data_IF_199984529933
#
_entry.id   IF_199984529933
#
_cell.length_a   1.000
_cell.length_b   1.000
_cell.length_c   1.000
_cell.angle_alpha   90.00
_cell.angle_beta   90.00
_cell.angle_gamma   90.00
#
_symmetry.space_group_name_H-M   'P 1'
#
loop_
_entity.id
_entity.type
_entity.pdbx_description
1 polymer ?
#
# COMPACT_ATOMS: atom_id res chain seq x y z
N UNK A 1 -46.11 29.02 16.07
CA UNK A 1 -45.50 27.23 15.49
C UNK A 1 -44.74 27.97 14.49
N UNK A 2 -44.90 28.35 13.34
CA UNK A 2 -43.76 28.23 11.94
C UNK A 2 -42.40 28.85 12.08
N UNK A 3 -42.14 30.09 13.32
CA UNK A 3 -41.09 30.30 13.37
C UNK A 3 -40.00 29.27 14.14
N UNK A 4 -40.31 28.50 14.80
CA UNK A 4 -39.28 27.50 15.25
C UNK A 4 -39.03 26.10 14.53
N UNK A 5 -39.93 26.16 13.67
CA UNK A 5 -39.67 24.87 12.66
C UNK A 5 -38.77 25.42 11.32
N UNK A 6 -38.95 26.48 11.57
CA UNK A 6 -38.01 27.68 9.89
C UNK A 6 -37.14 27.74 11.03
N UNK A 7 -36.36 27.90 12.40
CA UNK A 7 -35.03 27.75 12.74
C UNK A 7 -34.63 26.52 12.64
N UNK A 8 -35.11 25.45 12.91
CA UNK A 8 -35.23 24.00 13.13
C UNK A 8 -34.63 23.56 11.76
N UNK A 9 -34.96 23.78 10.73
CA UNK A 9 -34.65 23.74 9.02
C UNK A 9 -33.32 24.43 9.14
N UNK A 10 -33.25 25.50 9.08
CA UNK A 10 -31.66 26.35 8.84
C UNK A 10 -30.59 25.52 9.71
N UNK A 11 -31.24 25.33 11.20
CA UNK A 11 -29.91 24.77 11.72
C UNK A 11 -29.70 23.40 11.37
N UNK A 12 -30.45 22.93 10.78
CA UNK A 12 -30.28 21.62 10.02
C UNK A 12 -29.46 22.24 8.71
N UNK A 13 -29.79 22.67 7.99
CA UNK A 13 -28.80 23.16 6.98
C UNK A 13 -27.61 23.22 6.81
N UNK A 14 -27.84 24.48 7.75
CA UNK A 14 -25.70 24.69 8.32
C UNK A 14 -25.16 23.33 8.96
N UNK A 15 -25.74 22.78 9.89
CA UNK A 15 -25.12 21.52 10.17
C UNK A 15 -24.54 20.70 8.56
N UNK A 16 -25.69 20.46 7.83
CA UNK A 16 -25.60 19.49 6.59
C UNK A 16 -24.22 20.18 5.99
N UNK A 17 -24.31 21.23 5.70
CA UNK A 17 -23.56 22.18 4.86
C UNK A 17 -21.86 21.86 5.47
N UNK A 18 -22.04 21.95 7.14
CA UNK A 18 -20.63 21.81 7.57
C UNK A 18 -20.56 20.23 7.66
N UNK A 19 -21.24 19.25 7.81
CA UNK A 19 -20.49 17.79 7.48
C UNK A 19 -20.44 17.28 6.11
N UNK A 20 -20.96 18.18 4.52
CA UNK A 20 -20.64 18.20 3.41
C UNK A 20 -18.88 18.75 3.54
N UNK A 21 -18.62 19.75 3.97
CA UNK A 21 -17.66 20.81 4.18
C UNK A 21 -16.33 19.25 4.63
N UNK A 22 -16.77 18.92 6.00
CA UNK A 22 -16.07 18.35 6.69
C UNK A 22 -15.57 16.81 5.84
N UNK A 23 -16.56 16.22 5.58
CA UNK A 23 -16.39 15.07 4.32
C UNK A 23 -15.43 15.19 3.57
N UNK A 24 -15.38 16.57 2.85
CA UNK A 24 -15.04 16.94 1.37
C UNK A 24 -13.10 17.04 1.64
N UNK A 25 -13.20 17.39 3.02
CA UNK A 25 -11.74 17.86 3.41
C UNK A 25 -11.23 16.08 4.24
N UNK A 26 -11.82 15.81 4.49
CA UNK A 26 -11.08 14.51 5.14
C UNK A 26 -10.54 13.57 4.17
N UNK A 27 -11.92 13.80 2.77
CA UNK A 27 -11.70 12.91 1.41
C UNK A 27 -9.86 13.58 0.80
N UNK A 28 -9.86 14.85 1.07
CA UNK A 28 -8.66 15.56 0.80
C UNK A 28 -7.30 14.77 1.42
N UNK A 29 -7.59 14.72 2.66
CA UNK A 29 -6.43 14.59 3.82
C UNK A 29 -6.43 13.17 3.44
N UNK A 30 -7.21 12.52 3.01
CA UNK A 30 -6.61 11.33 3.03
C UNK A 30 -6.12 10.84 2.06
N UNK A 31 -6.47 11.16 0.32
CA UNK A 31 -5.66 11.02 -0.17
C UNK A 31 -4.14 11.64 -0.40
N UNK A 32 -3.94 13.19 0.12
CA UNK A 32 -2.98 13.64 0.24
C UNK A 32 -2.15 12.43 1.30
N UNK A 33 -2.32 11.89 2.09
CA UNK A 33 -1.94 11.19 3.43
C UNK A 33 -1.91 9.68 2.47
N UNK A 34 -2.05 9.13 1.68
CA UNK A 34 -2.28 8.33 0.84
C UNK A 34 -1.00 8.42 -0.06
N UNK A 35 -0.20 9.51 -0.43
CA UNK A 35 0.74 9.90 -1.73
C UNK A 35 1.70 10.42 -0.94
N UNK A 36 1.58 10.51 0.52
CA UNK A 36 3.10 10.87 1.51
C UNK A 36 3.96 9.52 1.17
N UNK A 37 5.35 9.76 0.59
CA UNK A 37 6.45 8.78 0.35
C UNK A 37 7.28 9.18 1.55
N UNK A 38 7.45 9.85 2.58
CA UNK A 38 8.19 10.09 3.40
C UNK A 38 8.14 9.33 4.47
N UNK A 39 9.18 8.42 4.96
CA UNK A 39 9.22 7.66 5.90
C UNK A 39 9.49 8.36 7.15
N UNK A 40 9.54 9.39 7.49
CA UNK A 40 9.36 10.28 8.55
C UNK A 40 8.15 10.15 9.00
N UNK A 41 7.16 10.34 8.35
CA UNK A 41 5.53 10.56 8.62
C UNK A 41 5.37 8.96 8.93
N UNK A 42 5.21 8.06 8.67
CA UNK A 42 4.76 6.90 8.73
C UNK A 42 5.87 6.06 10.01
N UNK A 43 6.65 7.03 11.00
CA UNK A 43 6.84 6.10 11.78
C UNK A 43 6.11 5.34 12.87
N UNK A 44 4.85 6.79 12.90
CA UNK A 44 4.22 6.19 14.36
C UNK A 44 2.84 5.62 14.22
N UNK A 45 2.56 5.05 12.54
CA UNK A 45 1.43 4.18 12.14
C UNK A 45 1.77 3.90 10.97
N UNK A 46 1.07 2.64 10.88
CA UNK A 46 1.71 1.60 9.88
C UNK A 46 0.38 1.97 8.65
N UNK A 47 1.02 2.48 7.46
CA UNK A 47 0.47 2.90 6.37
C UNK A 47 0.48 1.66 5.79
N UNK A 48 -0.61 0.92 4.90
CA UNK A 48 -0.51 -0.16 3.99
C UNK A 48 0.16 0.21 2.75
N UNK A 49 -0.61 1.22 2.06
CA UNK A 49 -0.38 2.05 0.61
C UNK A 49 1.32 2.07 1.19
N UNK A 50 1.79 3.06 2.25
CA UNK A 50 3.69 3.45 1.80
C UNK A 50 3.91 2.01 2.10
N UNK A 51 3.94 1.26 2.81
CA UNK A 51 4.58 0.24 3.22
C UNK A 51 4.50 -0.82 2.01
N UNK A 52 3.53 -1.34 1.10
CA UNK A 52 3.49 -2.00 0.07
C UNK A 52 4.59 -1.37 -0.88
N UNK A 53 4.48 -0.48 -0.95
CA UNK A 53 5.10 0.78 -1.99
C UNK A 53 7.12 0.53 -1.63
N UNK A 54 6.82 0.84 -0.49
CA UNK A 54 8.43 0.48 0.18
C UNK A 54 8.97 -0.86 -0.04
N UNK A 55 8.17 -1.92 0.50
CA UNK A 55 8.26 -3.10 0.24
C UNK A 55 8.97 -3.32 -1.32
N UNK A 56 8.01 -2.93 -1.88
CA UNK A 56 7.89 -3.18 -3.32
C UNK A 56 9.18 -2.37 -4.24
N UNK A 57 9.42 -1.21 -4.16
CA UNK A 57 10.72 -0.80 -4.42
C UNK A 57 12.24 -1.30 -3.73
N UNK A 58 12.11 -1.45 -2.10
CA UNK A 58 13.14 -1.97 -2.13
C UNK A 58 13.37 -2.96 -2.41
N UNK A 59 12.61 -4.55 -2.67
CA UNK A 59 12.69 -5.24 -3.55
C UNK A 59 13.38 -5.68 -4.99
N UNK A 60 12.90 -4.57 -5.39
CA UNK A 60 13.16 -3.80 -6.69
C UNK A 60 14.33 -3.01 -7.15
N UNK A 61 15.73 -2.78 -6.14
CA UNK A 61 16.60 -1.87 -6.12
C UNK A 61 17.62 -3.62 -6.76
N UNK A 62 18.38 -3.52 -7.97
CA UNK A 62 19.10 -4.74 -8.34
C UNK A 62 20.48 -4.56 -7.33
N UNK A 63 20.61 -5.16 -6.86
CA UNK A 63 22.26 -5.85 -6.04
C UNK A 63 23.01 -5.91 -7.07
N UNK A 64 23.77 -4.76 -7.31
CA UNK A 64 24.36 -4.49 -8.33
C UNK A 64 26.07 -5.54 -8.28
N UNK A 65 25.92 -6.41 -9.25
CA UNK A 65 26.74 -7.77 -8.70
C UNK A 65 28.31 -7.15 -8.55
N UNK A 66 28.57 -7.26 -7.52
CA UNK A 66 30.29 -6.53 -7.19
C UNK A 66 30.97 -7.50 -8.46
N UNK A 67 31.65 -7.19 -9.07
CA UNK A 67 32.51 -8.06 -10.35
C UNK A 67 34.06 -8.64 -9.54
N UNK A 68 33.62 -9.41 -9.04
CA UNK A 68 35.53 -9.93 -8.10
C UNK A 68 35.99 -10.83 -9.48
N UNK A 69 37.06 -10.31 -9.96
CA UNK A 69 38.00 -10.41 -10.54
C UNK A 69 38.72 -12.14 -10.46
N UNK A 70 37.78 -13.38 -11.19
CA UNK A 70 38.29 -14.81 -10.68
C UNK A 70 38.86 -14.89 -11.47
N UNK A 71 40.34 -15.52 -11.35
CA UNK A 71 41.26 -16.35 -13.07
C UNK A 71 39.99 -17.19 -13.46
N UNK A 72 40.46 -16.79 -14.92
CA UNK A 72 38.84 -18.03 -15.75
C UNK A 72 39.26 -19.64 -15.48
N UNK A 73 38.60 -19.98 -14.90
CA UNK A 73 38.22 -21.34 -14.76
C UNK A 73 37.36 -22.10 -15.66
N UNK A 74 37.86 -22.61 -16.61
CA UNK A 74 36.89 -23.17 -17.85
C UNK A 74 35.81 -23.99 -17.13
N UNK A 75 34.56 -24.09 -18.01
CA UNK A 75 33.69 -24.36 -17.14
C UNK A 75 33.60 -26.10 -17.74
N UNK A 76 33.48 -26.84 -16.75
CA UNK A 76 33.35 -27.99 -16.98
C UNK A 76 31.77 -28.60 -16.85
N UNK A 77 31.01 -28.49 -18.31
CA UNK A 77 29.61 -28.73 -18.18
C UNK A 77 29.25 -30.09 -17.69
N UNK A 78 28.82 -30.37 -16.49
CA UNK A 78 28.24 -31.31 -15.41
C UNK A 78 26.64 -31.15 -15.93
N UNK A 79 26.16 -32.40 -16.92
CA UNK A 79 24.37 -31.85 -16.87
C UNK A 79 24.15 -32.45 -15.95
N UNK A 80 23.55 -31.75 -15.03
CA UNK A 80 22.47 -31.75 -14.02
C UNK A 80 21.09 -32.45 -14.70
N UNK A 81 20.68 -33.25 -14.27
CA UNK A 81 19.16 -33.85 -14.51
C UNK A 81 18.53 -33.31 -12.90
N UNK A 82 17.58 -32.34 -12.99
CA UNK A 82 17.06 -32.02 -12.16
C UNK A 82 15.75 -32.27 -12.74
N UNK A 83 14.88 -33.47 -11.72
CA UNK A 83 13.45 -33.51 -11.55
C UNK A 83 12.63 -32.54 -10.96
N UNK A 84 11.77 -31.60 -11.25
CA UNK A 84 10.99 -30.55 -10.79
C UNK A 84 9.49 -31.40 -10.17
N UNK A 85 9.75 -31.52 -8.72
CA UNK A 85 8.12 -31.36 -8.76
C UNK A 85 7.50 -30.46 -8.85
N UNK A 86 6.13 -31.20 -9.76
CA UNK A 86 4.89 -30.45 -10.42
C UNK A 86 4.10 -30.51 -8.92
N UNK A 87 4.47 -29.10 -8.03
CA UNK A 87 3.38 -28.68 -7.42
C UNK A 87 2.17 -27.38 -8.18
N UNK A 88 1.09 -28.19 -8.34
CA UNK A 88 0.00 -27.74 -8.24
C UNK A 88 -0.29 -26.96 -7.77
N UNK A 89 -0.29 -25.25 -8.07
CA UNK A 89 -0.27 -24.03 -6.99
C UNK A 89 -2.15 -24.26 -7.29
N UNK A 90 -2.32 -24.72 -5.83
CA UNK A 90 -4.11 -24.86 -5.60
C UNK A 90 -4.03 -23.18 -4.58
N UNK A 91 -4.71 -22.15 -5.01
CA UNK A 91 -5.52 -21.08 -4.44
C UNK A 91 -5.84 -21.25 -2.98
N UNK A 92 -5.23 -20.96 -2.06
CA UNK A 92 -5.76 -21.56 -0.85
C UNK A 92 -7.41 -20.56 -0.50
N UNK A 93 -8.53 -21.37 -0.18
CA UNK A 93 -9.70 -21.05 0.38
C UNK A 93 -9.46 -19.85 1.30
N UNK A 94 -10.26 -19.35 1.50
CA UNK A 94 -10.13 -17.88 2.74
C UNK A 94 -10.08 -18.50 3.99
N UNK A 95 -9.36 -17.78 5.28
CA UNK A 95 -9.36 -18.56 6.42
C UNK A 95 -10.71 -18.59 7.09
N UNK A 96 -11.51 -19.46 8.08
CA UNK A 96 -12.69 -19.77 8.33
C UNK A 96 -12.28 -19.23 9.73
N UNK A 97 -13.49 -18.21 10.02
CA UNK A 97 -13.41 -17.45 11.70
C UNK A 97 -13.62 -18.90 12.61
#
# INVERSE_FOLDING_TARGET
>A
MNHSLHSLRLHARVVTLMAILLTLWLNFAYVEHQLDITPSHHTQHHCQLFSGAHHGLAATLPELPVWIEHDYLQPVAATLNITRLYLAYLARSPPTL
#
